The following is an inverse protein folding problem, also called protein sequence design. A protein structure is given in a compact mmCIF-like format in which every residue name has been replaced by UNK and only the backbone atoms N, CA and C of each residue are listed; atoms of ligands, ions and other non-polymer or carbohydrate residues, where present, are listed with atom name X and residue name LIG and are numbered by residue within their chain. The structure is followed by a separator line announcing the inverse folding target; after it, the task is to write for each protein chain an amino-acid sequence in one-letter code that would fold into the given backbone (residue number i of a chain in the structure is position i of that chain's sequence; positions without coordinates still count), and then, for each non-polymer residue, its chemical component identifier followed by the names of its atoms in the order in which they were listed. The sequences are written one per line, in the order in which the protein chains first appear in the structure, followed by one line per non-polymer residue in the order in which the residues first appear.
data_IF_085765911432
#
_entry.id   IF_085765911432
#
_cell.length_a   1.000
_cell.length_b   1.000
_cell.length_c   1.000
_cell.angle_alpha   90.00
_cell.angle_beta   90.00
_cell.angle_gamma   90.00
#
_symmetry.space_group_name_H-M   'P 1'
#
loop_
_entity.id
_entity.type
_entity.pdbx_description
1 polymer ?
#
# COMPACT_ATOMS: atom_id res chain seq x y z
N UNK A 1 6.02 -2.81 5.87
CA UNK A 1 5.00 -3.41 6.05
C UNK A 1 5.30 -4.83 6.34
N UNK A 2 4.41 -5.83 6.70
CA UNK A 2 4.72 -7.29 6.74
C UNK A 2 3.30 -8.06 6.12
N UNK A 3 3.44 -9.32 5.28
CA UNK A 3 2.48 -10.08 4.71
C UNK A 3 2.03 -11.40 5.57
N UNK A 4 1.39 -12.44 5.52
CA UNK A 4 1.20 -13.68 5.63
C UNK A 4 2.60 -14.50 5.73
N UNK A 5 3.08 -14.88 4.52
CA UNK A 5 4.18 -15.36 4.09
C UNK A 5 5.28 -14.68 4.63
N UNK A 6 5.72 -13.67 5.05
CA UNK A 6 7.10 -13.11 5.14
C UNK A 6 7.82 -13.63 6.65
N UNK A 7 7.01 -14.41 7.09
CA UNK A 7 7.77 -14.80 8.65
C UNK A 7 8.63 -14.19 9.41
N UNK A 8 8.93 -12.89 9.47
CA UNK A 8 9.58 -12.21 10.01
C UNK A 8 8.50 -11.04 11.21
N UNK A 9 9.40 -10.89 12.28
CA UNK A 9 8.68 -10.53 13.13
C UNK A 9 9.00 -9.15 13.30
N UNK A 10 8.28 -8.16 13.47
CA UNK A 10 7.61 -6.42 13.24
C UNK A 10 8.93 -5.83 14.45
N UNK A 11 10.14 -5.15 14.69
CA UNK A 11 10.68 -4.55 15.63
C UNK A 11 9.86 -3.87 16.70
N UNK A 12 9.77 -4.33 18.20
CA UNK A 12 9.51 -3.37 19.19
C UNK A 12 9.25 -1.93 18.86
N UNK A 13 8.14 -1.14 19.47
CA UNK A 13 8.40 0.16 19.22
C UNK A 13 8.01 0.58 17.28
N UNK A 14 8.14 -0.04 16.59
CA UNK A 14 7.80 0.24 15.31
C UNK A 14 6.69 0.27 14.87
N UNK A 15 6.29 1.21 14.05
CA UNK A 15 5.12 1.33 12.66
C UNK A 15 4.95 0.21 11.63
N UNK A 16 4.02 -0.23 11.49
CA UNK A 16 3.49 -1.42 10.78
C UNK A 16 2.19 -1.18 9.67
N UNK A 17 2.41 -2.01 8.59
CA UNK A 17 1.06 -2.29 7.65
C UNK A 17 0.89 -3.57 7.32
N UNK A 18 0.27 -3.58 7.39
CA UNK A 18 -0.42 -5.50 6.41
C UNK A 18 -0.74 -4.98 4.89
N UNK A 19 0.18 -6.41 4.42
CA UNK A 19 -0.32 -6.28 3.27
C UNK A 19 -1.01 -7.85 2.83
N UNK A 20 -2.08 -8.02 2.41
CA UNK A 20 -2.73 -9.37 2.18
C UNK A 20 -2.28 -10.22 1.13
N UNK A 21 -0.84 -9.47 0.73
CA UNK A 21 0.28 -10.78 -0.37
C UNK A 21 -0.44 -11.02 -1.40
N UNK A 22 -1.38 -10.42 -1.79
CA UNK A 22 -1.70 -11.64 -3.25
C UNK A 22 -1.36 -11.12 -4.58
N UNK A 23 -0.62 -9.82 -4.52
CA UNK A 23 0.73 -9.42 -5.83
C UNK A 23 1.78 -10.41 -5.46
N UNK A 24 1.99 -10.81 -4.08
CA UNK A 24 3.48 -11.44 -4.04
C UNK A 24 4.92 -10.42 -4.19
N UNK A 25 6.17 -10.99 -4.21
CA UNK A 25 7.61 -10.41 -4.83
C UNK A 25 8.08 -10.80 -5.99
N UNK A 26 6.83 -11.72 -6.31
CA UNK A 26 6.96 -12.53 -7.73
C UNK A 26 6.05 -11.95 -8.85
N UNK A 27 5.15 -11.66 -8.63
CA UNK A 27 3.81 -10.75 -9.02
C UNK A 27 3.51 -11.86 -9.28
N UNK A 28 2.96 -12.82 -9.15
CA UNK A 28 2.43 -14.28 -9.15
C UNK A 28 1.22 -14.74 -8.41
N UNK A 29 1.14 -14.18 -7.28
CA UNK A 29 0.36 -14.10 -5.82
C UNK A 29 0.21 -15.26 -5.25
N UNK A 30 1.73 -16.13 -5.14
CA UNK A 30 1.69 -17.07 -4.31
C UNK A 30 1.77 -16.87 -3.01
N UNK A 31 1.80 -16.01 -2.39
CA UNK A 31 1.97 -15.44 -0.89
C UNK A 31 0.94 -15.28 -0.29
N UNK A 32 -0.93 -15.46 -1.25
CA UNK A 32 -1.92 -15.40 -0.97
C UNK A 32 -2.73 -16.42 -0.35
N UNK A 33 -2.63 -16.46 1.34
CA UNK A 33 -2.99 -17.69 2.04
C UNK A 33 -4.26 -18.73 1.78
N UNK A 34 -5.14 -17.71 1.36
CA UNK A 34 -6.45 -17.59 1.31
C UNK A 34 -7.24 -16.74 2.36
N UNK A 35 -8.73 -16.84 1.88
CA UNK A 35 -9.13 -15.64 3.04
C UNK A 35 -9.37 -15.72 4.54
N UNK A 36 -9.46 -17.33 5.07
CA UNK A 36 -9.81 -17.07 6.08
C UNK A 36 -8.39 -17.27 6.75
N UNK A 37 -7.12 -17.79 6.33
CA UNK A 37 -6.13 -17.40 6.90
C UNK A 37 -4.82 -16.32 7.04
N UNK A 38 -5.70 -15.82 5.87
CA UNK A 38 -5.08 -13.81 5.49
C UNK A 38 -5.88 -13.17 7.10
N UNK A 39 -7.42 -13.37 6.68
CA UNK A 39 -8.37 -13.02 8.32
C UNK A 39 -7.41 -13.32 9.44
N UNK A 40 -7.91 -14.59 10.17
CA UNK A 40 -6.79 -15.17 11.19
C UNK A 40 -5.20 -14.01 11.32
N UNK A 41 -4.70 -14.58 10.31
CA UNK A 41 -2.94 -13.89 10.41
C UNK A 41 -3.37 -12.51 10.75
N UNK A 42 -4.10 -11.47 10.31
CA UNK A 42 -4.59 -10.09 10.56
C UNK A 42 -4.90 -9.96 12.06
N UNK A 43 -5.62 -10.95 12.27
CA UNK A 43 -5.85 -10.47 14.26
C UNK A 43 -5.29 -10.42 14.95
N UNK A 44 -4.41 -12.04 14.78
CA UNK A 44 -3.09 -12.24 15.43
C UNK A 44 -1.91 -11.18 15.41
N UNK A 45 -2.13 -10.59 13.85
CA UNK A 45 -1.01 -9.84 13.77
C UNK A 45 -1.40 -8.60 14.80
N UNK A 46 -2.57 -8.08 14.46
CA UNK A 46 -2.99 -6.69 15.14
C UNK A 46 -2.78 -7.00 16.70
N UNK A 47 -3.38 -8.03 16.93
CA UNK A 47 -3.68 -8.20 18.66
C UNK A 47 -2.28 -8.12 19.37
N UNK A 48 -1.20 -8.82 18.39
CA UNK A 48 0.41 -8.94 18.97
C UNK A 48 1.03 -7.38 19.31
N UNK A 49 0.83 -6.83 17.81
CA UNK A 49 1.74 -5.77 17.65
C UNK A 49 0.90 -4.25 18.49
N UNK A 50 -0.68 -4.45 18.13
CA UNK A 50 -1.04 -3.57 18.89
C UNK A 50 -1.87 -2.15 17.51
N UNK A 51 -3.12 -2.09 17.47
CA UNK A 51 -3.96 -1.28 16.68
C UNK A 51 -3.01 -0.05 16.38
N UNK A 52 -2.69 0.88 17.58
CA UNK A 52 -1.91 2.05 17.86
C UNK A 52 -1.40 1.83 16.70
N UNK A 53 -0.04 1.18 16.19
CA UNK A 53 0.74 0.91 15.88
C UNK A 53 1.22 0.23 13.94
N UNK A 54 -0.69 0.18 14.03
CA UNK A 54 -0.87 0.05 12.72
C UNK A 54 -1.56 1.10 11.71
N UNK A 55 -0.25 1.21 10.61
CA UNK A 55 -1.02 2.10 9.73
C UNK A 55 -2.17 2.23 8.63
N UNK A 56 -2.06 0.46 8.41
CA UNK A 56 -3.36 0.60 7.65
C UNK A 56 -3.40 -1.15 7.32
N UNK A 57 -4.45 -1.60 7.28
CA UNK A 57 -4.74 -3.01 6.85
C UNK A 57 -5.46 -3.18 5.40
N UNK A 58 -4.49 -3.94 4.21
CA UNK A 58 -5.05 -3.91 2.83
C UNK A 58 -6.30 -4.96 3.16
N UNK A 59 -7.27 -4.59 2.15
CA UNK A 59 -8.10 -5.62 1.49
C UNK A 59 -7.86 -6.70 0.90
N UNK A 60 -8.64 -7.62 0.62
CA UNK A 60 -8.46 -8.77 -0.87
C UNK A 60 -8.88 -7.88 -1.67
N UNK A 61 -7.80 -8.08 -2.66
CA UNK A 61 -7.98 -7.54 -4.27
C UNK A 61 -7.63 -8.60 -5.19
N UNK A 62 -7.92 -8.04 -6.63
CA UNK A 62 -7.63 -8.70 -7.66
C UNK A 62 -6.39 -7.85 -8.48
N UNK A 63 -5.25 -8.24 -8.44
CA UNK A 63 -4.31 -7.03 -9.19
C UNK A 63 -4.56 -6.93 -10.38
N UNK A 64 -4.91 -6.00 -10.98
CA UNK A 64 -5.08 -5.57 -12.57
C UNK A 64 -6.25 -5.25 -12.74
N UNK A 65 -7.86 -5.80 -11.95
CA UNK A 65 -8.93 -5.90 -12.39
C UNK A 65 -9.54 -4.86 -10.98
N UNK A 66 -9.88 -3.51 -11.14
CA UNK A 66 -10.52 -2.81 -10.51
C UNK A 66 -12.20 -3.44 -9.96
N UNK A 67 -12.91 -4.61 -10.95
CA UNK A 67 -13.84 -4.54 -10.69
C UNK A 67 -14.42 -5.52 -9.68
N UNK A 68 -13.51 -6.84 -9.99
CA UNK A 68 -13.27 -7.73 -8.93
C UNK A 68 -12.43 -7.05 -7.75
N UNK A 69 -11.25 -6.38 -7.96
CA UNK A 69 -10.96 -6.02 -6.33
C UNK A 69 -12.11 -5.02 -5.78
N UNK A 70 -13.08 -4.47 -6.31
CA UNK A 70 -13.94 -3.91 -5.74
C UNK A 70 -15.34 -4.83 -5.03
N UNK A 71 -15.50 -5.65 -5.57
CA UNK A 71 -16.23 -7.16 -5.23
C UNK A 71 -15.59 -7.99 -3.93
N UNK A 72 -14.33 -7.85 -4.09
CA UNK A 72 -13.62 -8.87 -3.37
C UNK A 72 -13.09 -7.91 -2.19
N UNK A 73 -13.28 -6.80 -1.76
CA UNK A 73 -12.49 -6.16 -0.91
C UNK A 73 -13.69 -5.42 -0.19
N UNK A 74 -15.19 -5.08 -0.29
CA UNK A 74 -16.07 -4.30 -0.16
C UNK A 74 -16.56 -5.33 1.22
N UNK A 75 -16.95 -6.37 1.38
CA UNK A 75 -17.11 -7.04 2.67
C UNK A 75 -16.15 -6.83 3.77
N UNK A 76 -14.83 -7.16 3.85
CA UNK A 76 -13.76 -6.65 4.31
C UNK A 76 -13.68 -5.29 5.10
N UNK A 77 -13.92 -3.94 4.48
CA UNK A 77 -13.13 -2.97 4.36
C UNK A 77 -13.64 -2.26 5.71
N UNK A 78 -15.23 -2.83 6.30
CA UNK A 78 -15.49 -2.44 7.62
C UNK A 78 -15.38 -3.06 8.83
N UNK A 79 -14.90 -4.64 8.28
CA UNK A 79 -13.85 -5.61 9.35
C UNK A 79 -13.07 -5.14 9.88
N UNK A 80 -12.19 -4.56 8.89
CA UNK A 80 -11.05 -3.91 8.84
C UNK A 80 -10.80 -3.10 10.12
N UNK A 81 -12.18 -1.73 10.03
CA UNK A 81 -12.20 -0.81 10.79
C UNK A 81 -12.41 -1.40 11.94
N UNK A 82 -13.86 -2.39 12.04
CA UNK A 82 -13.77 -3.62 13.44
C UNK A 82 -12.45 -3.49 14.56
N UNK A 83 -11.19 -3.97 13.68
CA UNK A 83 -10.33 -4.26 14.43
C UNK A 83 -10.00 -2.65 15.57
N UNK A 84 -10.11 -1.64 15.05
CA UNK A 84 -9.56 -0.55 15.15
C UNK A 84 -8.57 -0.35 14.09
N UNK A 85 -8.01 -0.74 12.96
CA UNK A 85 -7.31 -0.23 12.43
C UNK A 85 -7.61 0.74 10.89
N UNK A 86 -6.86 1.36 9.95
CA UNK A 86 -7.25 1.82 9.18
C UNK A 86 -7.31 0.63 8.00
N UNK A 87 -8.64 0.71 7.12
CA UNK A 87 -8.71 0.12 6.15
C UNK A 87 -8.06 0.33 4.55
N UNK A 88 -7.16 -0.19 4.07
CA UNK A 88 -6.62 0.38 2.91
C UNK A 88 -7.54 -0.34 1.62
N UNK A 89 -8.02 0.40 0.62
CA UNK A 89 -8.67 -0.21 -0.58
C UNK A 89 -7.08 -0.54 -1.94
N UNK A 90 -7.37 -1.45 -2.59
CA UNK A 90 -6.47 -1.19 -3.84
C UNK A 90 -6.74 -0.80 -4.72
N UNK A 91 -6.10 0.13 -5.41
CA UNK A 91 -6.66 1.20 -6.86
C UNK A 91 -6.39 0.18 -8.11
N UNK A 92 -6.83 -0.49 -8.48
CA UNK A 92 -6.25 -1.25 -9.89
C UNK A 92 -6.59 -0.83 -11.12
N UNK A 93 -6.01 -1.48 -12.03
CA UNK A 93 -6.99 -1.03 -13.63
C UNK A 93 -8.23 -1.23 -13.92
N UNK A 94 -8.62 0.00 -14.51
CA UNK A 94 -9.82 0.36 -14.48
C UNK A 94 -10.87 0.86 -13.29
N UNK A 95 -10.02 1.56 -12.17
CA UNK A 95 -10.84 2.53 -11.34
C UNK A 95 -10.97 3.52 -11.61
N UNK A 96 -10.97 3.74 -13.18
CA UNK A 96 -11.36 5.03 -13.80
C UNK A 96 -12.74 5.08 -14.38
N UNK A 97 -13.15 4.33 -14.16
CA UNK A 97 -14.65 3.70 -14.60
C UNK A 97 -15.48 4.19 -13.49
N UNK A 98 -15.03 4.61 -12.02
CA UNK A 98 -15.97 4.79 -11.00
C UNK A 98 -15.85 3.60 -9.88
N UNK A 99 -15.31 3.08 -9.85
CA UNK A 99 -14.86 1.79 -9.36
C UNK A 99 -14.07 1.79 -8.24
N UNK A 100 -14.11 2.92 -7.50
CA UNK A 100 -13.68 3.37 -5.78
C UNK A 100 -14.46 3.41 -4.91
N UNK A 101 -15.02 2.92 -3.86
CA UNK A 101 -15.90 2.72 -2.85
C UNK A 101 -15.68 4.06 -2.01
N UNK A 102 -15.61 5.65 -2.47
CA UNK A 102 -15.17 6.40 -1.47
C UNK A 102 -16.04 6.45 -0.08
N UNK A 103 -15.87 6.90 0.94
CA UNK A 103 -16.14 6.51 2.62
C UNK A 103 -15.71 5.54 3.01
N UNK A 104 -15.67 3.88 2.22
CA UNK A 104 -15.70 2.97 2.75
C UNK A 104 -14.25 2.25 3.45
N UNK A 105 -13.03 3.31 2.51
CA UNK A 105 -11.53 2.92 3.56
C UNK A 105 -11.16 4.29 3.61
N UNK A 106 -9.96 4.06 4.40
CA UNK A 106 -8.98 4.86 4.95
C UNK A 106 -7.78 5.48 4.05
N UNK A 107 -7.36 4.50 3.57
CA UNK A 107 -5.79 4.30 2.63
C UNK A 107 -6.71 4.10 1.00
N UNK A 108 -5.88 5.11 0.12
CA UNK A 108 -5.84 4.51 -1.41
C UNK A 108 -4.98 3.95 -1.40
N UNK A 109 -4.83 2.67 -1.94
CA UNK A 109 -3.36 1.49 -1.88
C UNK A 109 -3.27 2.00 -4.05
N UNK A 110 -2.42 2.61 -4.00
CA UNK A 110 -2.17 2.68 -5.54
C UNK A 110 -1.02 1.22 -6.24
N UNK A 111 -2.27 0.07 -6.43
CA UNK A 111 -1.60 -0.89 -6.88
C UNK A 111 -0.92 -1.18 -8.46
N UNK A 112 -2.36 -0.82 -9.19
CA UNK A 112 -2.22 -1.51 -10.76
C UNK A 112 -0.65 -1.71 -11.42
N UNK A 113 -0.93 -2.30 -12.57
CA UNK A 113 0.23 -2.67 -13.44
C UNK A 113 1.10 -1.11 -13.55
N UNK A 114 2.45 -1.55 -13.91
CA UNK A 114 3.70 -0.26 -13.53
C UNK A 114 2.93 0.75 -14.61
N UNK A 115 2.79 0.43 -15.80
CA UNK A 115 2.13 1.81 -16.65
C UNK A 115 1.06 2.64 -16.08
N UNK A 116 -0.22 2.26 -15.12
CA UNK A 116 -1.33 2.50 -15.23
C UNK A 116 -1.01 3.32 -13.67
N UNK A 117 0.06 2.50 -12.69
CA UNK A 117 0.47 2.96 -11.82
C UNK A 117 1.24 4.64 -11.68
N UNK A 118 1.95 4.76 -12.77
CA UNK A 118 3.12 5.84 -13.42
C UNK A 118 1.84 7.05 -13.57
N UNK A 119 0.72 6.34 -14.15
CA UNK A 119 0.09 6.94 -15.05
C UNK A 119 -0.99 8.56 -14.51
N UNK A 120 -1.12 9.07 -15.70
CA UNK A 120 -2.04 10.04 -15.24
C UNK A 120 -3.45 9.65 -14.57
N UNK A 121 -3.80 8.44 -14.47
CA UNK A 121 -5.02 7.89 -14.11
C UNK A 121 -4.32 8.02 -12.62
N UNK A 122 -4.18 7.03 -12.08
CA UNK A 122 -3.31 7.19 -10.59
C UNK A 122 -3.33 8.28 -10.29
N UNK A 123 -2.25 9.00 -10.84
CA UNK A 123 -2.26 10.47 -10.51
C UNK A 123 -3.60 11.59 -10.11
N UNK A 124 -4.47 11.30 -11.32
CA UNK A 124 -5.76 11.83 -10.46
C UNK A 124 -6.63 11.33 -9.42
N UNK A 125 -6.17 10.07 -9.58
CA UNK A 125 -6.93 9.33 -7.87
C UNK A 125 -6.39 9.60 -7.32
N UNK A 126 -4.79 10.03 -6.67
CA UNK A 126 -4.32 10.34 -5.35
C UNK A 126 -4.87 11.45 -5.21
N UNK A 127 -4.65 12.41 -6.01
CA UNK A 127 -5.13 13.77 -5.86
C UNK A 127 -6.65 13.98 -5.51
N UNK A 128 -7.35 13.28 -6.30
CA UNK A 128 -8.66 13.12 -5.48
C UNK A 128 -9.12 12.58 -4.13
N UNK A 129 -7.97 11.28 -3.62
CA UNK A 129 -8.24 10.90 -2.26
C UNK A 129 -7.97 12.21 -1.32
N UNK A 130 -6.37 12.55 -1.83
CA UNK A 130 -6.10 13.66 -1.07
C UNK A 130 -7.43 14.77 -0.92
N UNK A 131 -7.85 14.92 -1.34
CA UNK A 131 -9.08 15.97 -1.88
C UNK A 131 -10.14 16.03 -0.71
N UNK A 132 -10.47 14.34 -0.56
CA UNK A 132 -11.10 13.58 0.33
C UNK A 132 -10.60 13.59 1.75
N UNK A 133 -9.44 13.93 1.90
CA UNK A 133 -8.89 13.43 3.40
C UNK A 133 -8.56 11.90 3.17
N UNK A 134 -8.69 10.92 2.50
CA UNK A 134 -8.02 9.43 2.22
C UNK A 134 -6.26 9.43 1.87
N UNK A 135 -5.72 9.31 3.08
CA UNK A 135 -4.68 8.93 3.13
C UNK A 135 -4.14 8.20 1.19
N UNK A 136 -2.69 8.50 1.33
CA UNK A 136 -2.51 7.57 -0.56
C UNK A 136 -1.32 6.95 0.31
N UNK A 137 -1.43 5.80 -0.23
CA UNK A 137 -0.26 4.38 -0.16
C UNK A 137 0.40 4.18 -1.53
N UNK A 138 2.09 4.36 -2.23
CA UNK A 138 2.35 3.75 -3.33
C UNK A 138 3.31 2.18 -3.20
N UNK A 139 2.62 1.09 -3.41
CA UNK A 139 3.58 -0.06 -3.59
C UNK A 139 4.36 -0.04 -4.82
N UNK A 140 5.17 -0.92 -4.43
CA UNK A 140 6.12 -1.13 -5.66
C UNK A 140 7.50 -0.42 -5.99
N UNK A 141 7.33 0.81 -5.11
CA UNK A 141 8.14 1.73 -5.09
C UNK A 141 10.12 1.52 -4.80
N UNK A 142 10.77 0.41 -6.02
CA UNK A 142 11.90 0.32 -5.95
C UNK A 142 13.18 0.74 -6.53
N UNK A 143 12.70 2.25 -6.75
CA UNK A 143 13.73 3.09 -7.99
C UNK A 143 13.13 4.58 -7.08
N UNK A 144 14.51 5.47 -7.45
CA UNK A 144 14.34 6.61 -7.02
C UNK A 144 13.38 7.77 -7.97
N UNK A 145 13.19 6.54 -9.43
CA UNK A 145 12.32 7.88 -10.57
C UNK A 145 10.81 7.15 -9.61
N UNK A 146 10.53 5.80 -9.19
CA UNK A 146 9.27 5.56 -8.70
C UNK A 146 9.10 6.26 -7.52
N UNK A 147 9.95 6.67 -6.30
CA UNK A 147 9.78 7.76 -5.62
C UNK A 147 9.49 8.94 -5.79
N UNK A 148 9.95 9.63 -6.27
CA UNK A 148 9.67 10.85 -7.24
C UNK A 148 8.31 10.78 -7.29
N UNK A 149 7.71 9.80 -8.13
CA UNK A 149 6.61 9.76 -8.89
C UNK A 149 5.51 9.54 -7.42
N UNK A 150 6.16 8.67 -6.83
CA UNK A 150 5.14 9.02 -5.35
C UNK A 150 4.75 10.49 -4.82
N UNK A 151 6.01 11.00 -4.57
CA UNK A 151 6.56 12.49 -3.99
C UNK A 151 5.52 13.30 -4.77
N UNK A 152 5.40 13.09 -6.57
CA UNK A 152 4.72 13.99 -7.47
C UNK A 152 3.29 13.67 -7.53
N UNK A 153 2.44 12.33 -7.27
CA UNK A 153 1.12 11.94 -6.69
C UNK A 153 1.10 12.64 -5.15
N UNK A 154 1.67 12.89 -4.47
CA UNK A 154 1.34 13.76 -2.60
C UNK A 154 1.10 12.17 -2.27
N UNK A 155 1.58 11.35 -2.22
CA UNK A 155 1.43 10.19 -1.53
C UNK A 155 2.16 10.08 -0.05
N UNK A 156 1.18 9.58 1.01
CA UNK A 156 2.07 10.10 1.99
C UNK A 156 2.87 8.46 2.93
N UNK A 157 2.96 7.58 2.15
CA UNK A 157 3.77 6.58 2.09
C UNK A 157 3.94 5.38 0.93
N UNK A 158 4.99 4.86 1.26
CA UNK A 158 5.34 4.31 -0.17
C UNK A 158 5.96 2.90 0.59
N UNK A 159 6.10 1.72 -0.33
CA UNK A 159 6.57 0.38 0.07
C UNK A 159 7.36 0.00 -0.99
N UNK A 160 8.65 -0.89 -1.11
CA UNK A 160 9.38 -1.82 -2.17
C UNK A 160 10.29 -2.52 -1.21
N UNK A 161 10.52 -3.75 -1.97
CA UNK A 161 11.54 -4.67 -1.66
C UNK A 161 13.10 -4.33 -1.80
N UNK A 162 13.02 -3.08 -1.98
CA UNK A 162 14.20 -2.29 -2.62
C UNK A 162 15.57 -2.88 -1.41
N UNK A 163 15.57 -2.53 -0.33
CA UNK A 163 16.06 -2.80 0.81
C UNK A 163 16.03 -4.50 1.29
N UNK A 164 15.16 -4.79 0.76
CA UNK A 164 15.04 -6.77 1.07
C UNK A 164 16.65 -7.65 0.00
N UNK A 165 16.88 -6.48 -1.12
CA UNK A 165 17.93 -7.17 -1.56
C UNK A 165 19.42 -6.45 -1.92
N UNK A 166 20.39 -6.82 -0.62
CA UNK A 166 21.48 -6.04 -0.67
C UNK A 166 21.77 -4.87 0.02
N UNK A 167 20.77 -4.97 1.71
CA UNK A 167 20.25 -3.81 2.69
C UNK A 167 22.11 -2.62 3.06
N UNK A 168 23.03 -3.43 2.75
CA UNK A 168 23.71 -2.78 3.56
C UNK A 168 24.12 -1.50 2.27
N UNK A 169 24.50 -1.96 1.04
CA UNK A 169 24.35 -0.68 0.07
C UNK A 169 23.32 -0.24 -0.31
N UNK A 170 22.02 -0.62 -0.03
CA UNK A 170 20.96 -0.15 -0.69
C UNK A 170 20.16 1.19 0.21
N UNK A 171 20.75 0.51 2.09
CA UNK A 171 20.19 1.75 2.58
C UNK A 171 20.74 3.38 2.32
N UNK A 172 22.20 3.22 2.30
CA UNK A 172 23.07 4.19 2.16
C UNK A 172 22.54 5.05 0.83
N UNK A 173 22.13 4.62 -0.12
CA UNK A 173 21.63 4.93 -1.21
C UNK A 173 19.81 4.74 -1.45
N UNK A 174 18.97 4.44 -0.26
CA UNK A 174 18.10 5.06 -0.05
C UNK A 174 17.70 6.25 0.35
N UNK A 175 18.75 6.26 1.58
CA UNK A 175 18.85 7.28 2.46
C UNK A 175 19.16 8.51 1.45
N UNK A 176 20.00 8.43 0.95
CA UNK A 176 20.47 9.58 0.05
C UNK A 176 18.95 10.07 -1.17
N UNK A 177 18.49 9.21 -1.46
CA UNK A 177 17.12 9.58 -2.38
C UNK A 177 16.48 10.30 -1.68
N UNK A 178 16.05 10.08 -0.10
CA UNK A 178 14.86 10.49 0.94
C UNK A 178 15.84 12.17 1.31
N UNK A 179 17.09 12.46 1.52
CA UNK A 179 17.74 13.80 1.22
C UNK A 179 17.65 14.77 -0.13
N UNK A 180 17.52 14.10 -0.97
CA UNK A 180 17.28 14.74 -2.09
C UNK A 180 15.96 15.37 -2.04
N UNK A 181 14.98 14.60 -2.12
CA UNK A 181 13.60 14.73 -2.08
C UNK A 181 13.03 15.74 -0.69
N UNK A 182 14.10 15.76 0.25
CA UNK A 182 13.96 16.37 1.29
C UNK A 182 14.47 18.37 0.41
N UNK A 183 15.29 18.05 0.20
CA UNK A 183 16.03 18.98 -0.08
C UNK A 183 15.73 19.70 -1.46
N UNK A 184 14.82 18.91 -2.44
CA UNK A 184 14.29 19.83 -3.85
C UNK A 184 13.00 18.85 -4.19
N UNK A 185 12.42 19.33 -3.15
CA UNK A 185 10.97 18.68 -3.44
C UNK A 185 10.06 19.30 -4.73
N UNK A 186 9.85 18.32 -5.56
CA UNK A 186 9.10 18.62 -6.85
C UNK A 186 7.87 20.50 -6.42
N UNK A 187 8.50 20.86 -7.20
CA UNK A 187 7.56 22.22 -7.55
C UNK A 187 5.82 22.36 -7.34
N UNK A 188 5.58 21.37 -6.85
CA UNK A 188 3.81 21.12 -6.89
C UNK A 188 3.13 20.07 -5.71
N UNK A 189 4.31 19.24 -5.39
CA UNK A 189 3.99 18.49 -4.42
C UNK A 189 4.20 18.72 -3.28
N UNK A 190 2.71 20.11 -2.69
CA UNK A 190 2.31 19.72 -1.36
C UNK A 190 0.73 19.53 -1.16
#
# INVERSE_FOLDING_TARGET
MTTPAQGNRIPEGALYACDNGKFGCDGKGRNWPGTQRWWDWLERTVERYGADRCLWALAPDVPFDAAATLDESRPWLARIRELGVPAAFAAQNGCEYGLIPWGEFDVLFLAGDTEWKTGPIAERLSREARERGVAVHMGRVNSLARLRTAEWFGCDSADGTYLAFGPDKNLARLTGWLDELHHTPSLFGT
#
